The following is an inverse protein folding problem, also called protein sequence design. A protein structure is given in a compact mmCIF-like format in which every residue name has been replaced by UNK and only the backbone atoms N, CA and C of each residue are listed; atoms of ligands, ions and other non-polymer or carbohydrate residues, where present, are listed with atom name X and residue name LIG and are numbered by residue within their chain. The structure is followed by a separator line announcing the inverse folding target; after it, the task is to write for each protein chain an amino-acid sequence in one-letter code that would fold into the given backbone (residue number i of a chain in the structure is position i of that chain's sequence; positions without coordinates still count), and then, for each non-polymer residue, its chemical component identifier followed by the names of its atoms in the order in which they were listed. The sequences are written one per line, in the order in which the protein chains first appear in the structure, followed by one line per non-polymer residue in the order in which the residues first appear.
data_IF_563938590315
#
_entry.id   IF_563938590315
#
_cell.length_a   1.000
_cell.length_b   1.000
_cell.length_c   1.000
_cell.angle_alpha   90.00
_cell.angle_beta   90.00
_cell.angle_gamma   90.00
#
_symmetry.space_group_name_H-M   'P 1'
#
loop_
_entity.id
_entity.type
_entity.pdbx_description
1 polymer ?
#
# COMPACT_ATOMS: atom_id res chain seq x y z
N UNK A 1 -13.24 12.14 0.15
CA UNK A 1 -12.14 12.37 -0.42
C UNK A 1 -12.67 11.79 -1.98
N UNK A 2 -12.73 12.47 -3.11
CA UNK A 2 -12.77 11.51 -4.53
C UNK A 2 -11.85 10.54 -4.40
N UNK A 3 -11.19 10.28 -5.89
CA UNK A 3 -10.22 8.80 -6.28
C UNK A 3 -9.36 9.95 -6.76
N UNK A 4 -9.67 11.35 -6.94
CA UNK A 4 -7.85 11.79 -7.34
C UNK A 4 -7.46 12.69 -6.48
N UNK A 5 -8.52 12.82 -5.39
CA UNK A 5 -7.69 13.37 -3.96
C UNK A 5 -7.15 12.50 -3.05
N UNK A 6 -7.57 11.60 -3.36
CA UNK A 6 -6.88 10.38 -2.65
C UNK A 6 -5.70 9.57 -3.60
N UNK A 7 -5.56 9.18 -4.49
CA UNK A 7 -4.51 9.45 -5.30
C UNK A 7 -3.17 10.45 -5.22
N UNK A 8 -4.06 11.68 -5.04
CA UNK A 8 -2.87 13.16 -4.53
C UNK A 8 -2.59 12.38 -3.21
N UNK A 9 -3.26 12.64 -2.33
CA UNK A 9 -2.51 12.31 -0.69
C UNK A 9 -1.75 11.55 -0.65
N UNK A 10 -1.70 9.90 -1.29
CA UNK A 10 -1.06 9.29 -1.34
C UNK A 10 0.26 9.36 -1.95
N UNK A 11 0.45 9.98 -3.04
CA UNK A 11 1.24 10.70 -4.05
C UNK A 11 2.48 11.59 -3.60
N UNK A 12 1.73 12.52 -3.12
CA UNK A 12 2.19 13.61 -2.05
C UNK A 12 2.96 13.27 -0.80
N UNK A 13 2.32 12.33 -0.05
CA UNK A 13 2.57 11.77 1.46
C UNK A 13 3.71 10.62 1.40
N UNK A 14 4.03 9.96 0.34
CA UNK A 14 4.72 9.31 0.27
C UNK A 14 5.94 9.43 -0.86
N UNK A 15 5.86 10.50 -1.77
CA UNK A 15 6.50 10.84 -3.45
C UNK A 15 6.91 9.22 -4.07
N UNK A 16 5.21 9.38 -4.55
CA UNK A 16 4.76 8.35 -5.37
C UNK A 16 4.29 8.52 -6.43
N UNK A 17 3.38 7.62 -7.60
CA UNK A 17 3.60 8.23 -9.11
C UNK A 17 2.23 7.15 -9.68
N UNK A 18 1.58 6.96 -8.55
CA UNK A 18 0.00 6.07 -8.55
C UNK A 18 -0.96 6.75 -9.42
N UNK A 19 -1.64 6.13 -10.52
CA UNK A 19 -2.16 6.87 -11.39
C UNK A 19 -3.73 6.09 -11.14
N UNK A 20 -3.99 4.97 -10.35
CA UNK A 20 -4.99 4.35 -9.82
C UNK A 20 -4.75 3.62 -8.73
N UNK A 21 -6.39 3.74 -8.06
CA UNK A 21 -6.47 3.26 -7.04
C UNK A 21 -6.07 1.69 -6.57
N UNK A 22 -6.31 1.11 -7.34
CA UNK A 22 -5.78 -0.81 -7.93
C UNK A 22 -4.40 -0.39 -7.48
N UNK A 23 -3.40 0.59 -7.75
CA UNK A 23 -2.39 0.15 -7.53
C UNK A 23 -1.86 0.13 -6.17
N UNK A 24 -2.54 0.67 -4.72
CA UNK A 24 -2.53 0.29 -3.65
C UNK A 24 -2.42 -1.02 -3.09
N UNK A 25 -2.89 -1.98 -3.97
CA UNK A 25 -2.94 -3.88 -4.23
C UNK A 25 -1.45 -4.21 -3.56
N UNK A 26 -0.36 -3.93 -4.16
CA UNK A 26 0.37 -3.88 -3.85
C UNK A 26 0.94 -4.13 -2.30
N UNK A 27 0.31 -3.00 -1.47
CA UNK A 27 0.29 -3.58 0.34
C UNK A 27 1.27 -2.57 0.61
N UNK A 28 2.20 -2.36 -0.09
CA UNK A 28 3.79 -1.37 -0.50
C UNK A 28 3.41 0.04 0.96
N UNK A 29 2.83 0.56 -0.37
CA UNK A 29 2.39 2.27 0.29
C UNK A 29 1.91 2.18 1.46
N UNK A 30 0.85 1.03 2.17
CA UNK A 30 0.17 0.85 3.65
C UNK A 30 1.47 0.73 4.25
N UNK A 31 2.54 -0.35 4.50
CA UNK A 31 3.25 -0.77 5.28
C UNK A 31 4.58 1.01 5.36
N UNK A 32 4.59 1.40 4.53
CA UNK A 32 5.21 2.89 4.93
C UNK A 32 4.59 3.88 5.64
N UNK A 33 2.99 4.08 5.21
CA UNK A 33 2.57 4.80 6.28
C UNK A 33 2.00 4.03 7.75
N UNK A 34 2.53 3.29 8.18
CA UNK A 34 2.40 2.60 9.25
C UNK A 34 3.44 3.02 9.73
N UNK A 35 4.54 3.12 9.24
CA UNK A 35 6.06 3.25 9.40
C UNK A 35 6.57 4.52 9.95
N UNK A 36 5.27 5.49 8.68
CA UNK A 36 5.74 6.88 8.94
C UNK A 36 4.52 7.43 10.50
N UNK A 37 3.27 6.60 10.61
CA UNK A 37 2.57 7.48 11.96
C UNK A 37 3.73 6.80 13.20
N UNK A 38 3.74 5.48 13.29
CA UNK A 38 4.50 4.39 14.08
C UNK A 38 5.87 3.93 14.11
N UNK A 39 6.37 4.75 14.40
CA UNK A 39 7.72 4.10 14.11
C UNK A 39 8.18 2.67 14.75
N UNK A 40 8.73 2.33 13.60
CA UNK A 40 9.57 0.87 14.50
C UNK A 40 8.55 0.00 14.48
N UNK A 41 6.95 0.18 14.18
CA UNK A 41 6.06 -0.73 14.16
C UNK A 41 6.08 -2.07 13.23
N UNK A 42 6.51 -1.51 11.93
CA UNK A 42 6.92 -2.03 10.46
C UNK A 42 8.63 -2.28 10.33
N UNK A 43 8.41 -3.32 9.77
CA UNK A 43 9.80 -3.51 8.95
C UNK A 43 10.34 -3.49 7.99
N UNK A 44 10.25 -2.28 7.94
CA UNK A 44 10.56 -1.69 6.61
C UNK A 44 11.59 -2.59 5.57
N UNK A 45 12.03 -2.95 6.02
CA UNK A 45 13.22 -4.08 5.34
C UNK A 45 12.83 -5.08 4.54
N UNK A 46 11.61 -5.76 5.46
CA UNK A 46 10.73 -7.17 4.64
C UNK A 46 9.84 -6.29 3.65
N UNK A 47 9.37 -5.16 3.48
CA UNK A 47 8.12 -4.67 2.44
C UNK A 47 9.32 -4.96 1.14
N UNK A 48 8.49 -5.42 0.24
CA UNK A 48 8.59 -5.72 -1.11
C UNK A 48 7.93 -4.54 -1.64
N UNK A 49 9.33 -2.95 -2.16
CA UNK A 49 8.41 -2.09 -2.69
C UNK A 49 8.31 -2.03 -4.30
N UNK A 50 9.27 -3.32 -5.06
CA UNK A 50 9.12 -2.94 -6.08
C UNK A 50 8.25 -4.23 -6.48
N UNK A 51 7.39 -5.00 -5.53
CA UNK A 51 6.75 -6.07 -5.56
C UNK A 51 5.46 -5.84 -7.06
N UNK A 52 5.82 -7.47 -8.27
CA UNK A 52 5.28 -6.94 -9.09
C UNK A 52 4.11 -8.44 -9.50
N UNK A 53 4.13 -9.43 -8.63
CA UNK A 53 3.23 -10.50 -8.38
C UNK A 53 2.45 -11.19 -7.23
N UNK A 54 0.90 -11.41 -7.38
CA UNK A 54 0.63 -11.36 -6.08
C UNK A 54 0.72 -11.87 -4.72
N UNK A 55 1.25 -13.40 -4.99
CA UNK A 55 1.98 -14.05 -3.65
C UNK A 55 3.21 -12.61 -3.11
N UNK A 56 4.02 -11.47 -3.68
CA UNK A 56 4.41 -10.60 -3.29
C UNK A 56 3.56 -9.44 -2.30
N UNK A 57 2.25 -9.11 -3.00
CA UNK A 57 1.75 -8.09 -2.44
C UNK A 57 0.84 -8.90 -1.26
N UNK A 58 0.46 -10.46 -0.70
CA UNK A 58 0.41 -11.18 0.14
C UNK A 58 1.27 -10.82 1.03
N UNK A 59 2.89 -10.83 0.59
CA UNK A 59 3.92 -10.74 1.79
C UNK A 59 3.97 -9.45 2.29
N UNK A 60 3.17 -8.16 1.34
CA UNK A 60 3.37 -7.48 2.19
C UNK A 60 2.16 -6.97 3.24
N UNK A 61 0.93 -7.42 2.65
CA UNK A 61 -0.09 -7.29 3.55
C UNK A 61 -0.02 -8.38 5.02
N UNK A 62 0.92 -9.33 4.94
CA UNK A 62 0.68 -10.15 5.80
C UNK A 62 2.05 -9.16 7.30
N UNK A 63 2.81 -8.36 6.56
CA UNK A 63 3.68 -7.12 7.39
C UNK A 63 2.68 -6.16 7.68
N UNK A 64 2.01 -5.66 7.14
CA UNK A 64 0.80 -4.73 7.61
C UNK A 64 -0.07 -5.28 8.50
N UNK A 65 -0.27 -6.48 8.42
CA UNK A 65 -1.52 -7.27 9.64
C UNK A 65 -0.34 -7.03 10.91
N UNK A 66 0.95 -7.22 11.10
CA UNK A 66 1.79 -7.87 12.36
C UNK A 66 1.92 -6.24 12.65
N UNK A 67 1.92 -5.31 11.73
CA UNK A 67 2.07 -3.88 12.18
C UNK A 67 0.68 -3.53 13.26
N UNK A 68 -0.84 -3.81 12.64
CA UNK A 68 -1.79 -3.50 12.78
C UNK A 68 -1.78 -4.29 14.29
N UNK A 69 -1.43 -5.41 14.58
CA UNK A 69 -1.49 -6.20 15.53
C UNK A 69 -0.75 -5.33 16.94
N UNK A 70 0.23 -4.86 16.21
CA UNK A 70 1.21 -4.65 17.66
C UNK A 70 0.62 -3.48 17.65
N UNK A 71 -0.17 -2.42 17.11
CA UNK A 71 -0.74 -1.29 17.35
C UNK A 71 -1.98 -1.04 17.92
N UNK A 72 -2.12 -3.04 18.43
CA UNK A 72 -3.98 -2.88 18.68
C UNK A 72 -5.19 -2.00 17.43
N UNK A 73 -4.98 -2.11 16.34
CA UNK A 73 -5.72 -1.62 15.32
C UNK A 73 -6.19 -3.01 14.80
N UNK A 74 -7.89 -2.73 15.52
CA UNK A 74 -9.05 -4.32 14.99
C UNK A 74 -9.49 -4.31 13.34
N UNK A 75 -9.22 -3.33 12.89
CA UNK A 75 -9.47 -3.44 11.31
C UNK A 75 -9.11 -4.23 10.54
N UNK A 76 -10.02 -5.56 9.89
CA UNK A 76 -9.56 -6.32 9.23
C UNK A 76 -9.55 -6.15 8.09
N UNK A 77 -8.16 -6.83 7.39
CA UNK A 77 -7.67 -6.58 6.00
C UNK A 77 -7.81 -7.59 5.30
N UNK A 78 -8.71 -7.57 4.44
CA UNK A 78 -9.19 -8.23 3.28
C UNK A 78 -8.25 -8.68 2.35
N UNK A 79 -7.11 -9.58 2.73
CA UNK A 79 -6.06 -9.12 1.86
C UNK A 79 -6.40 -10.25 0.48
N UNK A 80 -7.32 -11.21 0.50
CA UNK A 80 -7.52 -11.84 -1.02
C UNK A 80 -7.75 -11.22 -1.84
N UNK A 81 -9.17 -10.09 -1.25
CA UNK A 81 -9.53 -9.15 -1.99
C UNK A 81 -9.07 -8.14 -2.29
N UNK A 82 -8.12 -7.63 -1.42
CA UNK A 82 -6.97 -6.07 -2.02
C UNK A 82 -6.01 -6.79 -2.96
N UNK A 83 -5.17 -7.84 -2.68
CA UNK A 83 -4.42 -8.17 -3.92
C UNK A 83 -4.71 -8.71 -4.97
N UNK A 84 -6.23 -8.70 -5.67
CA UNK A 84 -6.96 -9.07 -6.55
C UNK A 84 -6.68 -7.59 -7.44
N UNK A 85 -6.20 -6.60 -7.00
CA UNK A 85 -6.47 -4.98 -7.11
C UNK A 85 -7.87 -5.16 -8.08
N UNK A 86 -8.59 -5.52 -7.61
CA UNK A 86 -10.17 -4.34 -7.61
C UNK A 86 -10.18 -3.14 -7.16
N UNK A 87 -10.80 -2.13 -7.95
CA UNK A 87 -11.14 -0.73 -7.41
C UNK A 87 -11.76 -0.35 -6.04
N UNK A 88 -12.90 -1.77 -5.94
CA UNK A 88 -13.84 -1.02 -5.21
C UNK A 88 -13.32 -1.53 -3.84
N UNK A 89 -12.36 -2.21 -3.33
CA UNK A 89 -12.28 -3.21 -2.48
C UNK A 89 -10.97 -2.13 -2.04
N UNK A 90 -10.19 -2.34 -2.94
CA UNK A 90 -9.03 -0.84 -2.76
C UNK A 90 -9.32 0.77 -2.29
N UNK A 91 -10.24 0.84 -2.95
CA UNK A 91 -11.29 2.32 -2.32
C UNK A 91 -11.67 2.32 -1.08
N UNK A 92 -12.64 1.23 -0.75
CA UNK A 92 -13.16 1.34 0.35
C UNK A 92 -12.04 1.42 1.47
N UNK A 93 -11.14 0.26 1.23
CA UNK A 93 -9.76 -0.05 2.29
C UNK A 93 -9.15 1.82 2.43
N UNK A 94 -8.75 1.88 1.27
CA UNK A 94 -7.71 3.65 1.42
C UNK A 94 -8.58 4.67 2.22
N UNK A 95 -10.01 4.86 2.02
CA UNK A 95 -10.91 5.33 2.56
C UNK A 95 -11.04 5.82 4.02
N UNK A 96 -10.89 4.20 4.57
CA UNK A 96 -10.83 3.60 5.86
C UNK A 96 -9.53 4.69 6.27
N UNK A 97 -8.39 3.65 5.79
CA UNK A 97 -6.82 4.26 5.89
C UNK A 97 -7.00 5.67 6.11
N UNK A 98 -7.20 6.32 5.43
CA UNK A 98 -6.96 7.74 5.30
C UNK A 98 -7.36 8.52 6.62
N UNK A 99 -8.87 8.12 7.09
CA UNK A 99 -9.29 8.12 8.58
C UNK A 99 -8.46 8.15 9.73
N UNK A 100 -8.24 6.73 9.26
CA UNK A 100 -7.64 6.10 10.77
C UNK A 100 -5.85 6.90 10.75
N UNK A 101 -4.61 7.18 9.56
CA UNK A 101 -3.99 8.05 9.16
C UNK A 101 -4.24 9.63 9.89
N UNK A 102 -5.29 10.32 9.56
CA UNK A 102 -6.05 11.38 10.24
C UNK A 102 -6.02 11.67 11.74
N UNK A 103 -6.33 10.45 12.17
CA UNK A 103 -6.82 10.32 13.70
C UNK A 103 -5.46 9.65 14.15
N UNK A 104 -4.47 9.58 13.85
CA UNK A 104 -2.60 9.36 14.61
C UNK A 104 -2.02 10.23 14.03
N UNK A 105 -2.07 10.79 13.00
CA UNK A 105 -0.49 11.50 12.48
C UNK A 105 -0.52 12.74 13.45
N UNK A 106 0.62 12.84 14.01
CA UNK A 106 1.07 13.91 14.98
C UNK A 106 1.85 15.03 14.52
N UNK A 107 1.73 15.21 13.09
CA UNK A 107 2.43 16.15 12.39
C UNK A 107 3.99 15.80 12.22
N UNK A 108 4.42 14.98 12.68
CA UNK A 108 5.96 15.06 12.33
C UNK A 108 6.98 14.63 11.04
N UNK A 109 7.49 15.23 10.97
CA UNK A 109 8.44 15.16 9.61
C UNK A 109 8.32 13.59 9.11
N UNK A 110 8.59 13.10 7.78
CA UNK A 110 9.00 11.92 7.39
C UNK A 110 9.61 11.93 5.85
N UNK A 111 10.52 11.48 5.88
CA UNK A 111 11.22 11.45 4.67
C UNK A 111 11.04 9.82 4.02
N UNK A 112 10.14 9.61 3.27
CA UNK A 112 10.13 8.73 2.17
C UNK A 112 10.97 7.40 1.91
N UNK A 113 12.02 8.76 1.01
CA UNK A 113 13.05 8.35 0.39
C UNK A 113 13.79 7.65 1.01
N UNK A 114 14.38 8.26 1.91
CA UNK A 114 15.01 8.01 3.21
C UNK A 114 14.52 6.30 3.97
N UNK A 115 13.32 6.35 4.25
CA UNK A 115 12.73 4.99 5.02
C UNK A 115 12.99 4.28 3.64
N UNK A 116 12.82 4.06 2.82
CA UNK A 116 12.72 3.33 1.51
C UNK A 116 14.28 2.79 1.00
N UNK A 117 15.57 3.31 1.24
CA UNK A 117 16.77 3.44 1.39
C UNK A 117 16.64 3.94 -0.14
N UNK A 118 16.37 5.10 -0.75
CA UNK A 118 16.34 5.12 -2.54
C UNK A 118 15.04 4.57 -2.93
N UNK A 119 14.82 3.22 -2.77
CA UNK A 119 14.41 2.17 -3.36
C UNK A 119 12.79 3.29 -4.02
N UNK A 120 12.71 3.21 -5.51
CA UNK A 120 10.81 3.37 -5.78
C UNK A 120 10.55 2.53 -5.23
N UNK A 121 8.87 2.92 -5.81
CA UNK A 121 8.13 1.87 -5.64
C UNK A 121 7.64 1.72 -6.94
N UNK A 122 7.62 0.77 -7.83
CA UNK A 122 6.82 0.20 -8.70
C UNK A 122 5.41 0.45 -8.56
N UNK A 123 5.04 1.49 -9.40
CA UNK A 123 2.89 0.70 -9.43
C UNK A 123 2.93 -0.62 -10.38
N UNK A 124 1.82 -1.47 -9.46
CA UNK A 124 1.86 -2.99 -10.08
C UNK A 124 1.66 -2.58 -11.32
N UNK A 125 1.35 -3.53 -12.18
CA UNK A 125 1.19 -3.71 -13.57
C UNK A 125 -0.50 -3.52 -13.52
N UNK A 126 -1.61 -2.94 -14.22
CA UNK A 126 -2.52 -2.59 -14.38
C UNK A 126 -3.47 -4.08 -14.37
N UNK A 127 -4.45 -4.13 -13.63
CA UNK A 127 -5.23 -5.82 -13.86
C UNK A 127 -5.33 -6.08 -15.29
N UNK A 128 -5.45 -4.97 -16.20
CA UNK A 128 -5.98 -5.03 -17.29
C UNK A 128 -4.41 -5.87 -18.55
N UNK A 129 -3.65 -5.83 -18.17
CA UNK A 129 -2.20 -5.89 -18.88
C UNK A 129 -2.21 -7.29 -18.96
N UNK A 130 -2.55 -7.90 -17.99
CA UNK A 130 -2.00 -9.50 -17.69
C UNK A 130 -3.21 -10.20 -18.81
N UNK A 131 -3.23 -9.93 -20.02
CA UNK A 131 -3.49 -10.73 -20.82
C UNK A 131 -2.36 -11.86 -21.48
N UNK A 132 -3.19 -13.63 -20.95
CA UNK A 132 -2.37 -14.64 -20.97
C UNK A 132 -2.02 -14.72 -22.29
N UNK A 133 -1.08 -14.55 -22.64
CA UNK A 133 0.33 -14.94 -23.86
C UNK A 133 0.64 -16.79 -23.34
N UNK A 134 -0.70 -17.52 -24.33
CA UNK A 134 -0.70 -18.77 -24.26
C UNK A 134 0.06 -19.24 -25.35
N UNK A 135 0.62 -19.48 -25.31
CA UNK A 135 1.69 -20.03 -26.49
C UNK A 135 0.49 -21.12 -27.30
N UNK A 136 0.51 -20.55 -28.68
CA UNK A 136 -0.44 -21.42 -29.33
C UNK A 136 0.18 -22.67 -30.02
N UNK A 137 -0.40 -23.98 -29.55
CA UNK A 137 -0.02 -25.44 -29.97
C UNK A 137 -0.29 -25.46 -31.52
#
# INVERSE_FOLDING_TARGET
LSRHDMLAWVNDSLQLNYTKIEQLCSGAAYCQFMDMLFPGCVHLRKVKFQAKLEHEYIHNFKVLQAAFKKMGVDKIIAVERLVKGKFQDNFEFIQWFKKFFDANYDGKEYNPLLARQGQDVAPPPNPGDHIFNKPKK
#
